data_IF_174898929748
#
_entry.id   IF_174898929748
#
_cell.length_a   1.000
_cell.length_b   1.000
_cell.length_c   1.000
_cell.angle_alpha   90.00
_cell.angle_beta   90.00
_cell.angle_gamma   90.00
#
_symmetry.space_group_name_H-M   'P 1'
#
loop_
_entity.id
_entity.type
_entity.pdbx_description
1 polymer ?
#
# COMPACT_ATOMS: atom_id res chain seq x y z
N UNK A 1 12.55 -23.81 15.11
CA UNK A 1 11.84 -22.33 15.53
C UNK A 1 11.79 -21.73 14.52
N UNK A 2 10.96 -20.78 13.87
CA UNK A 2 10.97 -20.15 13.01
C UNK A 2 10.78 -18.43 13.15
N UNK A 3 11.84 -17.72 12.72
CA UNK A 3 12.13 -16.26 12.64
C UNK A 3 11.14 -15.59 11.15
N UNK A 4 10.39 -14.88 12.06
CA UNK A 4 9.83 -14.12 11.17
C UNK A 4 9.60 -12.33 11.90
N UNK A 5 10.96 -11.54 11.51
CA UNK A 5 11.20 -10.77 12.40
C UNK A 5 11.19 -9.42 10.97
N UNK A 6 10.26 -9.46 10.00
CA UNK A 6 10.86 -8.90 8.84
C UNK A 6 12.11 -8.79 8.18
N UNK A 7 12.24 -7.99 6.83
CA UNK A 7 13.39 -7.60 5.79
C UNK A 7 13.71 -6.81 5.94
N UNK A 8 15.29 -6.49 5.37
CA UNK A 8 16.62 -5.62 5.37
C UNK A 8 16.65 -5.39 3.67
N UNK A 9 16.52 -3.99 3.15
CA UNK A 9 17.23 -3.75 1.54
C UNK A 9 18.76 -4.07 1.72
N UNK A 10 19.04 -5.39 0.86
CA UNK A 10 20.28 -6.11 0.55
C UNK A 10 21.16 -5.05 -0.45
N UNK A 11 22.03 -3.87 0.74
CA UNK A 11 22.03 -2.48 -0.03
C UNK A 11 24.00 -2.99 0.17
N UNK A 12 24.22 -4.30 0.11
CA UNK A 12 25.87 -4.27 0.75
C UNK A 12 26.73 -3.85 -0.60
N UNK A 13 26.37 -4.21 -1.64
CA UNK A 13 26.44 -3.87 -2.89
C UNK A 13 26.57 -2.43 -3.01
N UNK A 14 25.94 -2.09 -2.92
CA UNK A 14 25.88 -0.78 -3.47
C UNK A 14 26.44 0.35 -2.68
N UNK A 15 27.22 0.02 -1.04
CA UNK A 15 27.69 0.29 -0.42
C UNK A 15 28.87 0.46 -0.67
N UNK A 16 29.46 -0.84 -1.00
CA UNK A 16 30.62 -1.06 -1.41
C UNK A 16 30.90 -0.42 -2.39
N UNK A 17 30.27 0.00 -3.41
CA UNK A 17 30.30 0.58 -4.59
C UNK A 17 30.08 2.12 -4.46
N UNK A 18 29.96 2.70 -3.45
CA UNK A 18 29.99 4.04 -3.12
C UNK A 18 28.82 4.61 -3.75
N UNK A 19 27.59 4.09 -4.13
CA UNK A 19 26.17 4.49 -4.33
C UNK A 19 25.49 5.32 -2.99
N UNK A 20 24.84 6.05 -3.11
CA UNK A 20 23.96 6.73 -1.91
C UNK A 20 23.19 5.99 -1.51
N UNK A 21 22.59 5.74 -0.09
CA UNK A 21 21.80 4.65 0.73
C UNK A 21 20.80 5.44 1.55
N UNK A 22 19.16 5.52 1.22
CA UNK A 22 18.45 5.70 2.27
C UNK A 22 18.75 5.63 3.40
N UNK A 23 18.07 6.00 4.32
CA UNK A 23 18.08 6.18 5.87
C UNK A 23 17.57 5.12 6.77
N UNK A 24 17.09 4.54 5.70
CA UNK A 24 16.58 3.00 6.18
C UNK A 24 17.27 2.26 5.71
N UNK A 25 18.35 2.27 4.95
CA UNK A 25 18.94 1.04 4.14
C UNK A 25 18.39 1.47 2.80
N UNK A 26 18.97 0.49 1.41
CA UNK A 26 18.55 0.63 0.06
C UNK A 26 19.11 1.71 -0.87
N UNK A 27 19.43 1.59 -2.04
CA UNK A 27 19.87 2.21 -2.92
C UNK A 27 19.08 3.10 -3.22
N UNK A 28 19.49 4.50 -3.11
CA UNK A 28 18.53 6.22 -3.21
C UNK A 28 18.58 5.58 -5.08
N UNK A 29 16.80 6.17 -5.73
CA UNK A 29 16.91 5.99 -6.67
C UNK A 29 15.64 7.18 -7.11
N UNK A 30 15.81 7.83 -8.17
CA UNK A 30 15.08 8.72 -8.61
C UNK A 30 13.88 8.08 -8.97
N UNK A 31 13.02 9.01 -10.18
CA UNK A 31 11.70 7.86 -10.63
C UNK A 31 12.45 7.60 -11.92
N UNK A 32 13.05 7.43 -11.96
CA UNK A 32 13.52 6.35 -13.52
C UNK A 32 14.21 5.29 -12.58
N UNK A 33 14.25 5.21 -11.67
CA UNK A 33 14.90 4.02 -10.58
C UNK A 33 16.58 4.36 -11.01
N UNK A 34 16.89 5.17 -11.23
CA UNK A 34 18.06 5.21 -11.40
C UNK A 34 19.22 6.02 -10.25
N UNK A 35 20.02 4.93 -10.14
CA UNK A 35 20.87 5.78 -8.67
C UNK A 35 21.68 7.02 -8.81
N UNK A 36 22.46 7.40 -8.05
CA UNK A 36 23.66 8.33 -8.32
C UNK A 36 24.67 8.06 -9.71
N UNK A 37 24.59 6.94 -9.82
CA UNK A 37 25.69 6.45 -11.24
C UNK A 37 24.68 6.43 -12.28
N UNK A 38 25.00 6.81 -13.39
CA UNK A 38 23.64 7.20 -14.33
C UNK A 38 23.62 5.57 -15.44
N UNK A 39 24.85 4.97 -14.77
CA UNK A 39 24.50 3.10 -15.37
C UNK A 39 24.13 3.03 -14.65
N UNK A 40 23.82 2.36 -13.55
CA UNK A 40 23.42 1.65 -12.13
C UNK A 40 21.67 2.26 -11.77
N UNK A 41 20.85 1.37 -11.98
CA UNK A 41 19.76 1.28 -11.98
C UNK A 41 19.49 0.45 -10.71
N UNK A 42 18.40 0.77 -9.90
CA UNK A 42 18.29 -0.01 -8.70
C UNK A 42 16.55 -0.45 -8.59
N UNK A 43 15.95 -1.57 -8.30
CA UNK A 43 14.71 -1.61 -8.57
C UNK A 43 14.25 -3.15 -7.13
N UNK A 44 13.22 -2.81 -6.81
CA UNK A 44 12.21 -3.80 -6.24
C UNK A 44 13.08 -3.34 -4.60
N UNK A 45 12.68 -4.51 -4.06
CA UNK A 45 13.08 -4.13 -2.22
C UNK A 45 14.67 -2.95 -2.01
N UNK A 46 15.41 -3.48 -2.85
CA UNK A 46 17.17 -2.99 -2.67
C UNK A 46 16.75 -1.54 -3.09
N UNK A 47 15.98 -1.04 -3.54
CA UNK A 47 16.15 0.43 -4.35
C UNK A 47 14.98 1.32 -2.99
N UNK A 48 15.49 2.60 -2.83
CA UNK A 48 14.74 3.43 -1.84
C UNK A 48 14.16 5.03 -2.15
N UNK A 49 13.11 5.06 -2.88
CA UNK A 49 12.45 5.72 -3.69
C UNK A 49 11.92 6.93 -2.44
N UNK A 50 12.20 8.34 -2.64
CA UNK A 50 11.83 9.26 -1.30
C UNK A 50 11.91 9.01 -0.47
N UNK A 51 13.20 8.70 0.19
CA UNK A 51 13.02 7.73 1.48
C UNK A 51 12.48 6.88 2.02
N UNK A 52 11.41 6.08 1.10
CA UNK A 52 10.84 5.21 0.79
C UNK A 52 10.85 3.82 0.28
N UNK A 53 11.09 2.28 1.19
CA UNK A 53 10.90 1.04 0.63
C UNK A 53 9.61 0.44 0.46
N UNK A 54 9.61 -0.63 -0.39
CA UNK A 54 8.37 -1.04 -0.97
C UNK A 54 8.53 -2.67 -0.75
N UNK A 55 8.45 -2.91 0.52
CA UNK A 55 8.37 -4.41 0.31
C UNK A 55 6.96 -5.42 -0.12
N UNK A 56 6.87 -5.06 -1.44
CA UNK A 56 5.43 -5.13 -1.96
C UNK A 56 5.88 -6.09 -3.53
N UNK A 57 5.41 -7.23 -3.87
CA UNK A 57 6.34 -7.38 -5.51
C UNK A 57 5.51 -6.30 -6.31
N UNK A 58 4.42 -5.52 -6.43
CA UNK A 58 3.69 -5.11 -7.48
C UNK A 58 4.33 -3.49 -7.60
N UNK A 59 5.19 -3.17 -6.16
CA UNK A 59 6.31 -1.83 -6.85
C UNK A 59 7.05 -2.36 -7.75
N UNK A 60 7.87 -3.63 -7.26
CA UNK A 60 9.44 -4.14 -8.09
C UNK A 60 8.32 -4.44 -9.37
N UNK A 61 8.09 -4.41 -9.69
CA UNK A 61 6.87 -4.95 -11.29
C UNK A 61 6.97 -3.67 -12.09
N UNK A 62 6.83 -2.79 -11.20
CA UNK A 62 6.35 -1.15 -11.95
C UNK A 62 7.90 -1.03 -12.42
N UNK A 63 8.63 -0.82 -11.41
CA UNK A 63 10.14 -0.81 -11.65
C UNK A 63 11.07 -1.13 -12.36
N UNK A 64 10.62 -2.27 -12.35
CA UNK A 64 10.78 -3.42 -13.43
C UNK A 64 10.95 -3.23 -15.24
N UNK A 65 9.46 -3.05 -15.53
CA UNK A 65 8.83 -2.51 -16.22
C UNK A 65 9.36 -1.25 -17.01
N UNK A 66 9.44 0.03 -16.00
CA UNK A 66 9.97 0.80 -16.36
C UNK A 66 11.60 1.31 -16.84
N UNK A 67 12.97 0.86 -15.75
CA UNK A 67 13.67 0.08 -16.12
C UNK A 67 14.20 -0.88 -17.82
N UNK A 68 13.35 -1.33 -17.86
CA UNK A 68 13.33 -2.18 -19.38
C UNK A 68 13.27 -1.56 -20.74
N UNK A 69 11.55 -1.08 -20.24
CA UNK A 69 11.53 0.25 -21.08
C UNK A 69 12.63 1.13 -21.19
N UNK A 70 13.18 1.71 -20.64
CA UNK A 70 14.26 2.68 -20.75
C UNK A 70 15.53 2.33 -21.40
N UNK A 71 15.55 1.00 -20.90
CA UNK A 71 17.32 0.37 -21.58
C UNK A 71 16.71 -0.44 -23.08
N UNK A 72 15.76 -0.27 -23.48
CA UNK A 72 14.99 -0.66 -24.81
C UNK A 72 14.70 0.60 -25.69
N UNK A 73 15.10 1.52 -24.99
CA UNK A 73 14.86 3.30 -25.47
C UNK A 73 13.38 3.36 -26.02
N UNK A 74 12.60 2.94 -25.08
CA UNK A 74 11.34 3.25 -25.42
C UNK A 74 10.57 4.52 -24.13
N UNK A 75 9.95 4.58 -24.32
CA UNK A 75 9.05 5.96 -23.12
C UNK A 75 8.76 5.09 -21.88
N UNK A 76 9.11 5.55 -20.23
CA UNK A 76 8.66 4.84 -19.57
C UNK A 76 7.98 5.59 -18.81
N UNK A 77 7.02 5.24 -18.14
CA UNK A 77 6.28 5.83 -17.21
C UNK A 77 7.04 6.50 -15.79
N UNK A 78 7.55 7.35 -15.01
CA UNK A 78 8.07 7.82 -13.78
C UNK A 78 7.48 6.83 -12.43
N UNK A 79 8.35 6.34 -11.77
CA UNK A 79 8.05 5.94 -10.69
C UNK A 79 7.33 6.70 -9.53
N UNK A 80 6.63 6.78 -9.36
CA UNK A 80 5.67 8.04 -8.71
C UNK A 80 5.51 7.23 -6.86
N UNK A 81 6.12 6.61 -6.68
CA UNK A 81 5.42 5.63 -5.29
C UNK A 81 4.65 4.35 -6.03
N UNK A 82 4.35 3.80 -4.35
CA UNK A 82 3.25 2.69 -4.57
C UNK A 82 2.16 2.98 -3.74
N UNK A 83 0.94 2.33 -4.48
CA UNK A 83 -0.10 1.68 -3.06
C UNK A 83 0.60 0.56 -2.18
N UNK A 84 0.21 0.99 -0.72
CA UNK A 84 1.03 0.04 0.19
C UNK A 84 0.07 -0.85 0.55
N UNK A 85 -1.34 -0.64 -0.14
CA UNK A 85 -2.74 -1.45 0.32
C UNK A 85 -1.98 -2.97 -0.48
N UNK A 86 -2.68 -3.95 0.80
CA UNK A 86 -2.31 -5.21 1.22
C UNK A 86 -3.43 -6.40 1.22
N UNK A 87 -3.45 -7.44 0.64
CA UNK A 87 -4.56 -8.36 0.50
C UNK A 87 -3.71 -9.80 1.04
N UNK A 88 -3.46 -10.52 2.16
CA UNK A 88 -3.57 -11.43 2.63
C UNK A 88 -4.04 -12.10 2.67
N UNK A 89 -3.99 -13.78 2.58
CA UNK A 89 -4.89 -14.95 2.81
C UNK A 89 -4.20 -15.75 4.01
N UNK A 90 -4.48 -15.47 5.20
CA UNK A 90 -4.10 -17.07 5.85
C UNK A 90 -4.89 -17.64 6.44
N UNK A 91 -4.65 -18.76 7.16
CA UNK A 91 -5.12 -20.15 6.92
C UNK A 91 -6.25 -20.05 8.26
N UNK A 92 -7.65 -19.64 7.07
CA UNK A 92 -8.67 -19.51 7.61
C UNK A 92 -9.43 -17.93 7.64
N UNK A 93 -8.29 -17.04 7.62
CA UNK A 93 -8.47 -15.67 7.68
C UNK A 93 -8.24 -14.90 6.47
N UNK A 94 -9.58 -14.00 6.20
CA UNK A 94 -8.34 -13.15 5.02
C UNK A 94 -8.43 -11.40 5.45
N UNK A 95 -7.26 -11.15 5.65
CA UNK A 95 -7.05 -9.70 6.08
C UNK A 95 -6.67 -8.52 4.90
N UNK A 96 -7.14 -7.49 4.69
CA UNK A 96 -6.94 -6.67 4.15
C UNK A 96 -6.50 -5.34 4.76
N UNK A 97 -5.57 -4.57 4.53
CA UNK A 97 -4.84 -3.00 4.63
C UNK A 97 -5.16 -2.09 3.20
N UNK A 98 -6.05 -0.83 3.33
CA UNK A 98 -5.98 -0.02 2.34
C UNK A 98 -5.33 1.05 2.96
N UNK A 99 -4.19 2.01 2.53
CA UNK A 99 -3.59 3.20 2.56
C UNK A 99 -3.63 3.67 3.98
N UNK A 100 -3.62 4.77 4.48
CA UNK A 100 -3.63 4.84 6.09
C UNK A 100 -4.63 4.07 6.35
N UNK A 101 -4.55 2.84 6.97
CA UNK A 101 -5.29 2.39 7.59
C UNK A 101 -5.36 2.35 8.86
N UNK A 102 -4.15 3.47 9.63
CA UNK A 102 -4.75 3.59 10.78
C UNK A 102 -4.85 5.25 11.45
N UNK A 103 -5.47 5.99 10.28
CA UNK A 103 -5.80 7.32 10.69
C UNK A 103 -4.37 8.19 11.36
N UNK A 104 -3.24 7.77 10.40
CA UNK A 104 -1.89 9.17 10.87
C UNK A 104 -1.65 10.34 10.35
N UNK A 105 -3.02 10.62 9.03
CA UNK A 105 -3.81 11.85 8.73
C UNK A 105 -3.74 12.32 9.82
N UNK A 106 -3.54 13.76 9.96
CA UNK A 106 -4.41 14.40 10.69
C UNK A 106 -5.65 14.78 10.63
N UNK A 107 -6.51 14.83 11.48
CA UNK A 107 -8.23 14.67 11.62
C UNK A 107 -8.94 14.15 11.02
N UNK A 108 -8.29 12.68 10.37
CA UNK A 108 -9.29 11.73 10.37
C UNK A 108 -9.70 11.21 10.76
N UNK A 109 -11.06 10.75 10.40
CA UNK A 109 -12.00 10.02 11.22
C UNK A 109 -12.43 8.50 10.47
N UNK A 110 -12.38 8.11 12.12
CA UNK A 110 -12.56 6.74 11.14
C UNK A 110 -14.13 5.83 11.94
N UNK A 111 -14.67 4.61 10.94
CA UNK A 111 -15.73 4.27 11.40
C UNK A 111 -15.16 2.66 11.92
N UNK A 112 -15.47 2.11 12.56
CA UNK A 112 -15.25 0.27 12.96
C UNK A 112 -16.55 -0.43 13.21
N UNK A 113 -16.47 -1.60 12.41
CA UNK A 113 -17.68 -2.84 12.71
C UNK A 113 -17.02 -3.87 13.04
N UNK A 114 -17.75 -4.60 14.04
CA UNK A 114 -17.15 -5.65 14.81
C UNK A 114 -17.93 -6.45 14.71
N UNK A 115 -18.05 -7.96 14.46
CA UNK A 115 -18.84 -9.30 14.46
C UNK A 115 -18.08 -10.26 14.83
N UNK A 116 -18.06 -10.41 16.50
CA UNK A 116 -17.97 -11.70 17.48
C UNK A 116 -18.17 -12.85 16.51
N UNK A 117 -19.83 -12.94 15.52
CA UNK A 117 -20.03 -14.29 15.98
C UNK A 117 -19.81 -14.89 14.40
N UNK A 118 -19.53 -14.04 13.37
CA UNK A 118 -17.99 -14.04 12.21
C UNK A 118 -17.01 -13.99 12.22
N UNK A 119 -16.37 -13.31 13.41
CA UNK A 119 -14.82 -13.29 14.09
C UNK A 119 -14.83 -11.76 12.57
N UNK A 120 -15.61 -11.16 12.16
CA UNK A 120 -15.22 -9.62 11.16
C UNK A 120 -14.82 -8.75 12.10
N UNK A 121 -13.99 -7.87 11.33
CA UNK A 121 -13.69 -6.64 11.90
C UNK A 121 -13.50 -6.13 10.51
N UNK A 122 -14.47 -4.79 10.56
CA UNK A 122 -13.82 -3.84 9.40
C UNK A 122 -13.55 -2.29 9.99
N UNK A 123 -12.68 -1.28 9.45
CA UNK A 123 -12.28 0.07 10.06
C UNK A 123 -12.20 0.52 8.54
N UNK A 124 -13.13 1.76 8.31
CA UNK A 124 -12.92 2.61 7.16
C UNK A 124 -12.32 3.90 7.67
N UNK A 125 -11.27 4.53 7.00
CA UNK A 125 -10.82 5.86 7.28
C UNK A 125 -10.51 6.74 6.51
N UNK A 126 -11.73 7.75 6.99
CA UNK A 126 -12.00 9.13 6.04
C UNK A 126 -10.74 10.42 5.99
N UNK A 127 -11.05 11.25 5.21
CA UNK A 127 -10.04 12.26 5.52
C UNK A 127 -10.83 13.49 6.66
N UNK A 128 -10.34 14.13 6.48
CA UNK A 128 -10.56 15.42 7.85
C UNK A 128 -11.92 16.18 7.25
N UNK A 129 -12.41 16.08 6.12
CA UNK A 129 -13.80 16.65 5.40
C UNK A 129 -14.46 15.46 5.35
N UNK A 130 -14.34 14.38 5.63
CA UNK A 130 -14.99 13.04 5.61
C UNK A 130 -15.99 12.67 4.08
N UNK A 131 -14.93 13.44 3.06
CA UNK A 131 -15.59 12.96 1.71
C UNK A 131 -14.90 12.09 0.73
N UNK A 132 -13.35 11.68 1.68
CA UNK A 132 -12.64 10.90 0.57
C UNK A 132 -12.25 9.55 1.75
N UNK A 133 -12.33 8.40 1.09
CA UNK A 133 -11.89 7.14 1.64
C UNK A 133 -10.03 7.28 1.68
N UNK A 134 -9.59 7.28 2.86
CA UNK A 134 -7.78 7.15 3.00
C UNK A 134 -7.20 5.98 3.80
N UNK A 135 -8.15 5.05 3.95
CA UNK A 135 -7.65 4.21 3.85
C UNK A 135 -8.87 2.96 4.95
N UNK A 136 -8.76 1.89 5.23
CA UNK A 136 -9.22 0.68 5.33
C UNK A 136 -8.35 -0.60 5.91
N UNK A 137 -9.26 -1.21 7.31
CA UNK A 137 -8.94 -2.20 7.65
C UNK A 137 -9.83 -3.50 7.49
N UNK A 138 -9.71 -4.60 7.10
CA UNK A 138 -10.72 -6.07 6.83
C UNK A 138 -9.78 -6.97 7.14
N UNK A 139 -10.47 -7.92 8.43
CA UNK A 139 -10.42 -9.36 8.93
C UNK A 139 -11.57 -10.22 9.37
N UNK A 140 -11.26 -11.08 8.36
CA UNK A 140 -12.26 -11.89 7.99
C UNK A 140 -13.05 -12.09 6.82
N UNK A 141 -14.07 -10.99 6.76
CA UNK A 141 -14.42 -10.99 5.21
C UNK A 141 -14.30 -10.24 5.10
N UNK A 142 -13.77 -10.56 3.41
CA UNK A 142 -12.84 -9.22 3.06
C UNK A 142 -13.36 -9.02 1.27
N UNK A 143 -14.73 -9.45 1.32
CA UNK A 143 -15.41 -9.03 -0.03
C UNK A 143 -15.82 -7.48 -0.42
N UNK A 144 -15.34 -6.81 0.50
CA UNK A 144 -15.28 -5.12 0.54
C UNK A 144 -14.02 -4.63 0.16
N UNK A 145 -13.11 -5.75 0.03
CA UNK A 145 -11.86 -4.67 -0.03
C UNK A 145 -11.71 -3.80 -1.68
N UNK A 146 -11.89 -4.45 -2.68
CA UNK A 146 -11.67 -3.89 -3.70
C UNK A 146 -12.83 -2.81 -4.12
N UNK A 147 -14.08 -2.39 -3.63
CA UNK A 147 -14.55 -1.13 -3.68
C UNK A 147 -14.23 -0.42 -2.99
N UNK A 148 -13.77 -0.77 -1.35
CA UNK A 148 -13.05 -0.03 -0.64
C UNK A 148 -11.61 0.67 -1.18
N UNK A 149 -10.83 0.06 -2.16
CA UNK A 149 -9.48 0.41 -2.74
C UNK A 149 -10.27 1.15 -4.05
N UNK A 150 -10.92 0.84 -4.65
CA UNK A 150 -11.30 1.67 -5.78
C UNK A 150 -12.11 3.12 -5.43
N UNK A 151 -12.71 3.51 -3.95
CA UNK A 151 -12.94 4.71 -3.18
C UNK A 151 -11.85 5.64 -3.20
N UNK A 152 -10.64 4.84 -3.00
CA UNK A 152 -9.31 5.63 -2.17
C UNK A 152 -8.61 6.05 -3.50
N UNK A 153 -8.13 4.88 -4.35
CA UNK A 153 -7.76 4.74 -5.86
C UNK A 153 -8.19 5.94 -6.58
N UNK A 154 -9.31 5.74 -6.93
CA UNK A 154 -10.18 6.89 -7.93
C UNK A 154 -10.74 8.39 -6.85
N UNK A 155 -10.72 8.86 -5.36
CA UNK A 155 -11.27 9.14 -5.18
C UNK A 155 -12.78 9.32 -5.37
N UNK A 156 -13.21 8.30 -5.27
CA UNK A 156 -14.93 8.83 -5.37
C UNK A 156 -15.46 9.03 -3.95
N UNK A 157 -16.39 10.46 -4.20
CA UNK A 157 -17.25 10.89 -3.47
C UNK A 157 -17.82 9.78 -2.28
N UNK A 158 -17.59 10.09 -1.09
CA UNK A 158 -18.57 9.41 0.21
C UNK A 158 -20.35 8.85 -0.54
N UNK A 159 -20.87 8.52 0.59
CA UNK A 159 -22.11 8.42 0.55
C UNK A 159 -22.48 9.26 1.87
N UNK A 160 -23.76 9.91 1.62
CA UNK A 160 -24.15 11.03 2.90
C UNK A 160 -24.08 10.14 4.27
N UNK A 161 -24.16 8.64 4.20
CA UNK A 161 -23.77 7.66 5.46
C UNK A 161 -22.13 6.78 5.22
N UNK A 162 -20.97 7.23 5.82
CA UNK A 162 -19.28 6.51 4.84
C UNK A 162 -19.30 5.07 5.63
N UNK A 163 -20.16 4.99 6.89
CA UNK A 163 -20.26 4.06 7.88
C UNK A 163 -20.57 2.26 6.56
N UNK A 164 -22.14 3.17 5.71
CA UNK A 164 -22.70 1.77 5.31
C UNK A 164 -22.08 1.35 4.40
N UNK A 165 -20.53 1.64 3.94
CA UNK A 165 -19.63 0.87 2.87
C UNK A 165 -18.77 0.07 3.60
N UNK A 166 -19.09 -0.27 5.30
CA UNK A 166 -18.37 -1.28 5.99
C UNK A 166 -19.46 -2.07 6.75
N UNK A 167 -20.81 -2.09 6.71
CA UNK A 167 -21.84 -2.56 7.14
C UNK A 167 -22.21 -3.82 6.34
N UNK A 168 -22.94 -4.76 6.90
CA UNK A 168 -23.35 -5.79 6.50
C UNK A 168 -24.53 -5.37 5.87
N UNK A 169 -25.03 -5.94 4.60
CA UNK A 169 -26.66 -5.51 3.58
C UNK A 169 -27.59 -6.43 4.86
N UNK A 170 -28.09 -5.73 5.27
CA UNK A 170 -29.36 -6.05 6.06
C UNK A 170 -30.65 -5.95 5.31
N UNK A 171 -31.52 -6.79 5.35
CA UNK A 171 -32.80 -6.58 5.14
C UNK A 171 -33.99 -6.17 5.81
N UNK A 172 -33.59 -6.13 7.19
CA UNK A 172 -33.99 -6.35 7.74
C UNK A 172 -34.10 -5.01 9.15
N UNK A 173 -34.89 -3.60 8.94
CA UNK A 173 -34.91 -3.16 9.78
C UNK A 173 -36.01 -2.99 10.77
N UNK A 174 -35.96 -3.23 12.29
CA UNK A 174 -37.53 -3.01 12.96
C UNK A 174 -37.82 -2.07 13.01
N UNK A 175 -39.28 -1.88 12.40
CA UNK A 175 -40.00 -1.05 12.07
C UNK A 175 -40.06 -0.21 13.54
#
# INVERSE_FOLDING_TARGET
IVFSAGIRAQDALARQAGLDIGPRGGVVINDECLSCDPNIYAIGECASWNGSLFGLVAPGYQMARGVAALLCEQTAEPFVGADMSTKLKLLGVDVGSIGDAHAHTPGARSYQFIDEASASYRRLVVDASGKQVIGAVLVGDNSYYDTLLQYMQNGIALPSEPASLILPSSAGAPT
#
